data_IF_104087985873
#
_entry.id   IF_104087985873
#
_cell.length_a   1.000
_cell.length_b   1.000
_cell.length_c   1.000
_cell.angle_alpha   90.00
_cell.angle_beta   90.00
_cell.angle_gamma   90.00
#
_symmetry.space_group_name_H-M   'P 1'
#
loop_
_entity.id
_entity.type
_entity.pdbx_description
1 polymer ?
#
# COMPACT_ATOMS: atom_id res chain seq x y z
N UNK A 1 43.60 -10.45 14.25
CA UNK A 1 42.62 -10.70 14.97
C UNK A 1 41.00 -9.91 14.67
N UNK A 2 42.03 -8.79 14.99
CA UNK A 2 41.03 -7.57 15.28
C UNK A 2 40.59 -6.92 14.38
N UNK A 3 40.93 -6.80 13.46
CA UNK A 3 40.66 -6.22 12.13
C UNK A 3 39.83 -7.40 11.19
N UNK A 4 40.38 -8.21 11.35
CA UNK A 4 39.01 -9.29 10.71
C UNK A 4 37.47 -9.56 11.64
N UNK A 5 37.73 -9.39 12.66
CA UNK A 5 37.10 -8.98 13.72
C UNK A 5 35.72 -8.00 13.27
N UNK A 6 36.63 -7.10 13.39
CA UNK A 6 35.63 -5.73 12.64
C UNK A 6 35.12 -5.56 11.05
N UNK A 7 35.48 -5.64 10.16
CA UNK A 7 35.39 -6.75 8.85
C UNK A 7 33.97 -7.26 8.99
N UNK A 8 34.03 -8.56 10.21
CA UNK A 8 33.10 -9.09 9.86
C UNK A 8 31.88 -8.34 10.75
N UNK A 9 32.11 -7.28 11.90
CA UNK A 9 31.11 -6.36 12.38
C UNK A 9 30.88 -5.47 10.97
N UNK A 10 31.07 -4.89 10.78
CA UNK A 10 30.70 -3.98 9.40
C UNK A 10 29.91 -4.81 8.03
N UNK A 11 30.09 -5.63 7.67
CA UNK A 11 29.37 -6.94 6.82
C UNK A 11 28.19 -6.61 7.67
N UNK A 12 28.03 -7.32 8.81
CA UNK A 12 26.63 -7.83 9.55
C UNK A 12 25.67 -6.59 9.75
N UNK A 13 25.78 -5.19 9.77
CA UNK A 13 25.53 -4.21 9.99
C UNK A 13 24.55 -3.81 8.67
N UNK A 14 25.16 -4.51 7.43
CA UNK A 14 24.90 -3.86 5.74
C UNK A 14 23.92 -4.63 5.24
N UNK A 15 23.57 -5.82 6.42
CA UNK A 15 22.48 -6.59 5.85
C UNK A 15 21.09 -5.94 6.65
N UNK A 16 21.24 -5.36 7.35
CA UNK A 16 20.21 -4.50 7.97
C UNK A 16 19.50 -3.42 7.22
N UNK A 17 19.63 -2.98 5.96
CA UNK A 17 18.96 -1.47 5.47
C UNK A 17 18.29 -2.88 4.11
N UNK A 18 17.88 -3.96 3.47
CA UNK A 18 17.20 -3.94 2.88
C UNK A 18 15.73 -4.35 2.79
N UNK A 19 14.83 -4.26 4.54
CA UNK A 19 13.35 -4.66 4.13
C UNK A 19 12.97 -3.42 3.52
N UNK A 20 12.44 -3.28 2.31
CA UNK A 20 11.75 -2.54 1.56
C UNK A 20 10.39 -3.07 2.07
N UNK A 21 8.97 -2.81 2.33
CA UNK A 21 7.70 -3.69 2.23
C UNK A 21 7.38 -2.90 0.63
N UNK A 22 6.98 -3.42 -0.13
CA UNK A 22 6.15 -2.61 -1.10
C UNK A 22 4.93 -2.77 -1.02
N UNK A 23 4.30 -1.61 -0.41
CA UNK A 23 2.75 -1.47 -0.05
C UNK A 23 2.50 -0.52 -1.12
N UNK A 24 1.26 -1.00 -1.53
CA UNK A 24 0.90 0.59 -2.39
C UNK A 24 -0.02 0.55 -2.02
N UNK A 25 -0.46 2.18 -1.99
CA UNK A 25 -1.58 2.69 -1.75
C UNK A 25 -2.45 2.89 -3.08
N UNK A 26 -3.73 2.22 -3.39
CA UNK A 26 -5.07 2.14 -4.36
C UNK A 26 -5.78 3.04 -3.68
N UNK A 27 -6.05 4.15 -4.74
CA UNK A 27 -6.70 5.31 -4.45
C UNK A 27 -7.51 5.49 -5.78
N UNK A 28 -8.77 5.59 -5.93
CA UNK A 28 -9.47 6.17 -6.96
C UNK A 28 -10.87 6.76 -6.96
N UNK A 29 -11.74 6.82 -7.89
CA UNK A 29 -13.00 7.50 -7.95
C UNK A 29 -14.13 6.72 -8.56
N UNK A 30 -15.34 6.50 -7.84
CA UNK A 30 -16.72 5.95 -8.59
C UNK A 30 -17.34 7.28 -9.10
N UNK A 31 -18.13 6.85 -10.06
CA UNK A 31 -18.66 8.24 -11.38
C UNK A 31 -19.92 7.15 -11.89
N UNK A 32 -20.84 7.85 -11.68
CA UNK A 32 -22.26 7.60 -12.07
C UNK A 32 -22.30 8.12 -13.80
N UNK A 33 -22.38 6.48 -14.45
CA UNK A 33 -22.30 6.81 -15.80
C UNK A 33 -23.34 7.27 -16.02
N UNK A 34 -24.73 7.57 -16.05
CA UNK A 34 -25.71 8.21 -16.32
C UNK A 34 -25.51 10.04 -16.35
N UNK A 35 -25.05 10.16 -14.80
CA UNK A 35 -25.40 11.73 -14.61
C UNK A 35 -24.23 12.57 -14.25
N UNK A 36 -22.58 11.20 -14.27
CA UNK A 36 -21.34 12.03 -14.28
C UNK A 36 -21.12 12.68 -13.26
N UNK A 37 -21.97 12.20 -12.08
CA UNK A 37 -21.85 12.64 -10.54
C UNK A 37 -20.59 11.76 -9.94
N UNK A 38 -19.98 12.08 -8.66
CA UNK A 38 -19.27 11.42 -7.89
C UNK A 38 -20.49 10.28 -7.12
N UNK A 39 -20.41 8.95 -7.02
CA UNK A 39 -21.08 8.12 -6.44
C UNK A 39 -20.72 7.92 -5.12
N UNK A 40 -21.51 8.31 -3.64
CA UNK A 40 -21.13 8.61 -2.44
C UNK A 40 -21.92 7.12 -1.98
N UNK A 41 -20.90 6.25 -1.43
CA UNK A 41 -21.42 5.19 -0.44
C UNK A 41 -21.42 3.85 -1.10
N UNK A 42 -20.97 3.71 -2.05
CA UNK A 42 -20.49 2.62 -3.01
C UNK A 42 -19.71 1.85 -2.58
N UNK A 43 -19.98 0.78 -2.18
CA UNK A 43 -18.80 -0.25 -1.67
C UNK A 43 -17.79 -1.23 -2.85
N UNK A 44 -16.49 -0.43 -2.44
CA UNK A 44 -15.34 -1.03 -3.34
C UNK A 44 -14.84 -1.72 -2.31
N UNK A 45 -14.08 -3.51 -3.33
CA UNK A 45 -13.78 -4.70 -2.86
C UNK A 45 -12.52 -5.23 -3.48
N UNK A 46 -11.24 -5.62 -2.89
CA UNK A 46 -10.72 -6.70 -3.27
C UNK A 46 -11.00 -7.99 -2.91
N UNK A 47 -11.82 -8.45 -3.22
CA UNK A 47 -12.19 -9.90 -2.75
C UNK A 47 -10.98 -10.81 -2.24
N UNK A 48 -9.82 -10.97 -3.01
CA UNK A 48 -8.32 -11.99 -3.04
C UNK A 48 -8.24 -11.16 -1.43
N UNK A 49 -7.89 -10.05 -1.17
CA UNK A 49 -7.07 -9.58 0.06
C UNK A 49 -8.00 -9.21 0.94
N UNK A 50 -9.33 -9.86 1.19
CA UNK A 50 -10.49 -9.51 1.78
C UNK A 50 -10.59 -7.92 1.98
N UNK A 51 -10.00 -6.97 1.43
CA UNK A 51 -10.28 -5.48 1.94
C UNK A 51 -11.48 -5.37 1.15
N UNK A 52 -12.29 -3.87 1.86
CA UNK A 52 -13.65 -3.24 1.37
C UNK A 52 -13.43 -1.96 2.12
N UNK A 53 -13.69 -0.95 0.68
CA UNK A 53 -13.74 0.48 1.44
C UNK A 53 -15.28 1.20 0.73
N UNK A 54 -15.84 2.09 1.19
CA UNK A 54 -16.74 3.10 0.89
C UNK A 54 -16.59 4.15 0.46
N UNK A 55 -17.08 4.63 -0.81
CA UNK A 55 -16.69 5.60 -1.38
C UNK A 55 -17.21 6.91 -0.31
N UNK A 56 -16.54 7.95 -0.36
CA UNK A 56 -17.08 9.29 0.67
C UNK A 56 -17.90 10.17 -0.58
N UNK A 57 -18.08 11.62 -0.03
CA UNK A 57 -19.19 12.58 -0.70
C UNK A 57 -18.70 12.68 -2.62
N UNK A 58 -17.16 12.74 -2.41
CA UNK A 58 -16.42 13.14 -3.63
C UNK A 58 -16.28 12.06 -4.16
N UNK A 59 -17.16 10.73 -4.17
CA UNK A 59 -17.00 9.41 -4.79
C UNK A 59 -15.52 8.61 -4.68
N UNK A 60 -14.39 9.47 -3.94
CA UNK A 60 -13.22 9.09 -3.80
C UNK A 60 -12.94 7.61 -2.76
N UNK A 61 -12.37 6.82 -3.16
CA UNK A 61 -11.74 5.46 -2.42
C UNK A 61 -10.23 5.31 -2.01
N UNK A 62 -9.70 4.77 -1.19
CA UNK A 62 -8.68 4.63 -0.66
C UNK A 62 -8.41 3.35 0.16
N UNK A 63 -7.34 2.22 -0.87
CA UNK A 63 -6.94 1.12 -0.16
C UNK A 63 -5.33 1.18 0.38
N UNK A 64 -4.95 1.12 1.22
CA UNK A 64 -3.71 1.19 1.81
C UNK A 64 -3.14 0.01 2.03
N UNK A 65 -1.54 -0.05 2.07
CA UNK A 65 -0.59 -0.96 2.34
C UNK A 65 -1.28 -2.67 1.45
N UNK A 66 -1.68 -2.17 -0.08
CA UNK A 66 -2.06 -3.04 -0.57
C UNK A 66 -0.42 -3.65 -1.37
N UNK A 67 -0.64 -4.85 -1.40
CA UNK A 67 0.87 -5.55 -1.64
C UNK A 67 0.46 -5.44 -3.40
N UNK A 68 1.73 -5.64 -3.75
CA UNK A 68 1.67 -5.17 -5.55
C UNK A 68 1.58 -6.28 -6.36
#
# INVERSE_FOLDING_TARGET
MKLKLLYCFIFLFIQFSAFANDFTDLKGKVIDAKTNQPLIGATVTIPDLRLSVTTNPNGEFAFRGVPP
#
